data_IF_304615276940
#
_entry.id   IF_304615276940
#
_cell.length_a   1.000
_cell.length_b   1.000
_cell.length_c   1.000
_cell.angle_alpha   90.00
_cell.angle_beta   90.00
_cell.angle_gamma   90.00
#
_symmetry.space_group_name_H-M   'P 1'
#
loop_
_entity.id
_entity.type
_entity.pdbx_description
1 polymer ?
#
# COMPACT_ATOMS: atom_id res chain seq x y z
N UNK A 1 1.21 3.76 -20.78
CA UNK A 1 0.77 2.84 -20.90
C UNK A 1 1.30 2.78 -19.30
N UNK A 2 0.62 2.36 -18.24
CA UNK A 2 1.45 2.08 -16.90
C UNK A 2 1.91 0.51 -16.64
N UNK A 3 3.52 0.91 -16.63
CA UNK A 3 4.34 -0.32 -16.37
C UNK A 3 3.84 -1.15 -15.54
N UNK A 4 3.42 -2.41 -16.10
CA UNK A 4 2.99 -3.73 -15.26
C UNK A 4 3.85 -3.65 -13.73
N UNK A 5 3.69 -4.34 -12.64
CA UNK A 5 4.14 -4.91 -11.52
C UNK A 5 5.39 -5.56 -11.88
N UNK A 6 6.36 -5.44 -10.90
CA UNK A 6 7.11 -6.74 -11.00
C UNK A 6 6.36 -7.72 -10.68
N UNK A 7 6.85 -9.54 -10.51
CA UNK A 7 6.42 -10.21 -9.67
C UNK A 7 6.79 -10.28 -8.37
N UNK A 8 5.98 -9.89 -7.89
CA UNK A 8 6.15 -10.01 -5.96
C UNK A 8 6.34 -11.19 -5.42
N UNK A 9 6.83 -11.94 -4.49
CA UNK A 9 7.29 -12.85 -3.95
C UNK A 9 5.61 -12.89 -2.86
N UNK A 10 5.43 -11.66 -2.48
CA UNK A 10 4.30 -11.29 -1.34
C UNK A 10 2.67 -11.48 -1.65
N UNK A 11 1.83 -12.54 -0.90
CA UNK A 11 0.78 -13.13 -1.43
C UNK A 11 -0.38 -11.72 -1.04
N UNK A 12 0.52 -10.87 -0.41
CA UNK A 12 -1.30 -9.83 -0.20
C UNK A 12 -0.88 -8.50 -0.88
N UNK A 13 -0.43 -8.82 -2.37
CA UNK A 13 -0.39 -7.81 -3.10
C UNK A 13 -1.31 -7.98 -4.30
N UNK A 14 -2.38 -7.40 -4.30
CA UNK A 14 -3.30 -6.89 -5.68
C UNK A 14 -3.47 -5.99 -6.26
N UNK A 15 -3.44 -6.46 -7.61
CA UNK A 15 -3.56 -5.35 -8.69
C UNK A 15 -5.11 -5.39 -9.45
N UNK A 16 -6.35 -6.09 -8.89
CA UNK A 16 -7.22 -5.86 -9.39
C UNK A 16 -7.89 -4.57 -9.34
N UNK A 17 -8.80 -4.63 -10.69
CA UNK A 17 -9.10 -2.85 -10.68
C UNK A 17 -10.23 -2.75 -9.49
N UNK A 18 -11.08 -3.44 -9.01
CA UNK A 18 -12.15 -2.93 -7.91
C UNK A 18 -11.05 -2.71 -6.83
N UNK A 19 -10.22 -3.13 -6.53
CA UNK A 19 -9.31 -3.07 -4.80
C UNK A 19 -8.89 -1.37 -5.56
N UNK A 20 -8.03 -1.91 -6.62
CA UNK A 20 -7.44 -0.52 -6.91
C UNK A 20 -7.71 1.02 -6.96
N UNK A 21 -9.46 0.47 -7.18
CA UNK A 21 -10.11 2.05 -7.58
C UNK A 21 -10.68 2.30 -5.90
N UNK A 22 -11.05 1.17 -5.11
CA UNK A 22 -11.17 1.62 -3.73
C UNK A 22 -9.82 2.11 -2.91
N UNK A 23 -8.85 1.73 -2.74
CA UNK A 23 -7.52 2.94 -2.87
C UNK A 23 -7.11 3.96 -3.78
N UNK A 24 -8.23 4.35 -4.75
CA UNK A 24 -7.49 5.56 -5.39
C UNK A 24 -8.08 7.27 -4.78
N UNK A 25 -8.32 7.23 -3.62
CA UNK A 25 -8.39 8.14 -2.81
C UNK A 25 -8.84 8.32 -1.17
N UNK A 26 -8.45 9.22 -0.77
CA UNK A 26 -8.80 9.22 0.56
C UNK A 26 -9.70 10.27 1.11
N UNK A 27 -9.80 11.11 2.22
CA UNK A 27 -11.00 11.91 2.53
C UNK A 27 -10.16 13.49 2.09
N UNK A 28 -9.26 13.53 1.09
CA UNK A 28 -9.11 14.84 0.46
C UNK A 28 -9.95 14.83 -1.18
N UNK A 29 -9.33 15.97 -1.67
CA UNK A 29 -10.11 16.13 -3.47
C UNK A 29 -8.56 15.04 -4.18
N UNK A 30 -7.86 14.60 -3.58
CA UNK A 30 -6.86 13.98 -4.68
C UNK A 30 -7.45 12.75 -5.14
N UNK A 31 -7.40 12.37 -5.89
CA UNK A 31 -7.67 11.27 -7.15
C UNK A 31 -6.63 10.43 -7.75
N UNK A 32 -5.75 9.42 -7.28
CA UNK A 32 -4.72 8.52 -8.13
C UNK A 32 -5.03 6.81 -7.88
N UNK A 33 -5.29 6.45 -9.35
CA UNK A 33 -5.53 5.06 -9.25
C UNK A 33 -4.14 4.52 -9.21
N UNK A 34 -3.58 3.36 -7.96
CA UNK A 34 -2.36 3.01 -7.73
C UNK A 34 -2.10 1.95 -8.65
N UNK A 35 -0.87 1.55 -8.60
CA UNK A 35 -0.48 0.31 -9.53
C UNK A 35 -1.17 -0.86 -9.12
N UNK A 36 -1.14 -0.75 -7.36
CA UNK A 36 -1.18 -2.18 -6.63
C UNK A 36 -1.54 -1.67 -5.22
N UNK A 37 -2.22 -2.93 -4.48
CA UNK A 37 -2.83 -2.78 -3.25
C UNK A 37 -2.17 -3.68 -1.92
N UNK A 38 -0.96 -3.02 -1.51
CA UNK A 38 -0.89 -4.29 -0.36
C UNK A 38 -1.23 -4.15 1.10
N UNK A 39 -1.52 -5.46 1.58
CA UNK A 39 -2.37 -5.50 2.79
C UNK A 39 -1.54 -6.22 4.02
N UNK A 40 -0.41 -6.27 4.53
CA UNK A 40 0.30 -7.09 5.25
C UNK A 40 -0.08 -7.08 6.47
N UNK A 41 -0.04 -8.27 7.17
CA UNK A 41 -0.79 -8.94 7.71
C UNK A 41 0.17 -8.53 9.33
N UNK A 42 1.60 -8.40 9.31
CA UNK A 42 2.68 -8.13 10.19
C UNK A 42 3.75 -7.33 9.76
N UNK A 43 4.81 -7.63 10.91
CA UNK A 43 6.34 -7.38 9.95
C UNK A 43 6.71 -7.83 9.27
N UNK A 44 6.29 -8.66 9.30
CA UNK A 44 7.44 -10.26 8.42
C UNK A 44 7.37 -10.03 7.28
N UNK A 45 5.97 -9.62 7.12
CA UNK A 45 5.42 -9.12 5.18
C UNK A 45 5.69 -8.07 5.24
N UNK A 46 5.16 -6.88 5.91
CA UNK A 46 6.06 -5.70 5.50
C UNK A 46 7.16 -5.51 5.16
N UNK A 47 8.14 -6.06 5.96
CA UNK A 47 9.44 -6.20 5.46
C UNK A 47 10.04 -6.63 4.37
N UNK A 48 9.30 -7.93 3.77
CA UNK A 48 9.40 -9.03 2.43
C UNK A 48 9.28 -7.75 1.39
N UNK A 49 7.51 -6.92 1.47
CA UNK A 49 7.63 -5.79 0.90
C UNK A 49 8.11 -4.91 0.51
N UNK A 50 8.87 -4.08 1.42
CA UNK A 50 10.16 -3.33 1.55
C UNK A 50 11.11 -3.79 1.05
N UNK A 51 11.19 -5.00 1.13
CA UNK A 51 12.66 -5.68 0.11
C UNK A 51 12.39 -5.86 -1.09
N UNK A 52 11.75 -6.53 -1.61
CA UNK A 52 10.70 -6.44 -3.03
C UNK A 52 10.76 -5.17 -3.56
N UNK A 53 10.30 -4.18 -2.90
CA UNK A 53 10.16 -2.46 -3.55
C UNK A 53 11.15 -1.89 -3.72
N UNK A 54 12.41 -2.06 -2.94
CA UNK A 54 13.58 -1.47 -3.06
C UNK A 54 14.48 -2.24 -4.57
N UNK A 55 14.52 -3.66 -4.01
CA UNK A 55 15.16 -4.24 -5.31
C UNK A 55 14.48 -4.17 -6.87
N UNK A 56 13.27 -3.70 -6.88
CA UNK A 56 12.64 -3.50 -7.71
C UNK A 56 12.48 -2.28 -8.26
N UNK A 57 12.80 -1.15 -7.64
CA UNK A 57 12.50 0.60 -7.56
C UNK A 57 11.18 0.75 -7.42
N UNK A 58 9.98 -0.42 -7.21
CA UNK A 58 9.07 -0.07 -7.24
C UNK A 58 7.78 0.79 -5.83
N UNK A 59 7.99 2.00 -6.15
CA UNK A 59 7.52 2.62 -4.97
C UNK A 59 6.27 2.37 -4.00
N UNK A 60 6.50 2.92 -3.23
CA UNK A 60 5.38 2.42 -1.65
C UNK A 60 4.67 3.57 -1.16
N UNK A 61 3.39 3.54 -1.41
CA UNK A 61 2.57 4.84 -0.49
C UNK A 61 2.13 4.23 0.61
N UNK A 62 2.41 4.65 1.82
CA UNK A 62 1.94 4.37 3.02
C UNK A 62 0.54 4.88 3.50
N UNK A 63 -0.43 3.97 4.06
CA UNK A 63 -1.61 4.29 4.16
C UNK A 63 -2.07 3.48 5.66
N UNK A 64 -2.99 4.69 6.42
CA UNK A 64 -3.42 4.21 7.78
C UNK A 64 -5.22 4.26 7.14
N UNK A 65 -5.83 4.57 7.74
CA UNK A 65 -7.26 4.53 7.69
C UNK A 65 -7.74 5.80 6.91
N UNK A 66 -6.63 6.81 5.91
CA UNK A 66 -6.79 7.29 5.15
C UNK A 66 -7.64 8.58 5.01
N UNK A 67 -7.60 9.03 6.09
CA UNK A 67 -8.64 9.97 6.37
C UNK A 67 -7.88 11.59 6.18
N UNK A 68 -6.32 11.79 5.89
CA UNK A 68 -6.01 12.71 5.84
C UNK A 68 -5.93 13.40 4.02
N UNK A 69 -6.31 14.60 4.54
CA UNK A 69 -6.82 15.56 3.23
C UNK A 69 -5.58 16.23 2.58
N UNK A 70 -4.58 15.81 3.11
CA UNK A 70 -3.33 16.40 1.97
C UNK A 70 -2.69 15.53 0.87
N UNK A 71 -3.35 14.00 0.55
CA UNK A 71 -3.42 13.84 0.09
C UNK A 71 -2.06 12.78 0.21
N UNK A 72 -1.68 12.60 1.21
CA UNK A 72 0.10 12.07 1.45
C UNK A 72 -0.87 10.11 1.60
N UNK A 73 -1.90 9.57 1.20
CA UNK A 73 -2.37 8.13 1.50
C UNK A 73 -2.57 7.75 0.06
N UNK A 74 -2.34 8.66 -0.94
CA UNK A 74 -2.90 8.19 -1.97
C UNK A 74 -1.69 8.58 -2.97
N UNK A 75 -1.24 7.61 -4.30
CA UNK A 75 -0.54 7.94 -5.04
C UNK A 75 -0.37 6.62 -6.33
N UNK A 76 0.45 7.08 -6.87
CA UNK A 76 0.81 6.00 -8.06
C UNK A 76 1.52 5.21 -8.56
N UNK A 77 1.68 4.43 -6.84
CA UNK A 77 2.76 3.43 -6.24
C UNK A 77 1.88 2.21 -5.98
N UNK A 78 2.54 1.12 -4.88
CA UNK A 78 2.15 0.25 -4.17
C UNK A 78 1.17 1.20 -3.27
N UNK A 79 0.04 1.07 -2.73
CA UNK A 79 -0.43 1.76 -1.45
C UNK A 79 -0.40 0.91 -0.74
N UNK A 80 0.16 0.88 0.40
CA UNK A 80 0.53 -0.22 1.50
C UNK A 80 -0.65 0.11 3.06
N UNK A 81 -1.26 -0.75 3.22
CA UNK A 81 -2.76 -0.66 3.93
C UNK A 81 -1.86 -1.25 5.16
N UNK A 82 -1.84 -0.33 6.42
CA UNK A 82 -1.47 -0.70 7.76
C UNK A 82 -2.41 -0.99 8.99
N UNK A 83 -3.75 -0.48 8.07
CA UNK A 83 -4.79 -0.45 9.26
C UNK A 83 -5.43 -1.72 9.89
N UNK A 84 -5.01 -2.79 8.83
CA UNK A 84 -5.58 -4.42 9.57
C UNK A 84 -4.33 -5.07 10.86
N UNK A 85 -3.10 -5.26 9.67
CA UNK A 85 -2.06 -5.77 10.79
C UNK A 85 -1.00 -5.18 11.74
N UNK A 86 -1.97 -3.63 12.28
CA UNK A 86 -1.10 -3.16 13.10
C UNK A 86 -1.93 -2.36 13.92
N UNK A 87 -2.72 -2.64 14.72
CA UNK A 87 -3.94 -2.35 15.37
C UNK A 87 -2.87 -2.45 17.31
N UNK A 88 -1.52 -2.67 17.03
CA UNK A 88 -1.07 -2.74 18.96
C UNK A 88 -1.01 -1.15 19.54
N UNK A 89 -1.40 -0.96 20.20
CA UNK A 89 -0.94 0.55 21.41
C UNK A 89 0.10 0.19 21.84
N UNK A 90 0.29 -0.87 22.83
CA UNK A 90 1.65 -1.03 23.22
C UNK A 90 2.75 -1.76 23.04
N UNK A 91 3.71 -1.40 22.76
CA UNK A 91 4.70 -2.23 22.21
C UNK A 91 5.15 -3.56 23.51
N UNK A 92 5.51 -5.09 22.95
CA UNK A 92 5.83 -5.44 23.30
C UNK A 92 7.13 -5.99 23.80
N UNK A 93 7.52 -5.06 23.57
CA UNK A 93 9.60 -4.85 23.87
C UNK A 93 9.76 -4.08 25.35
#
# INVERSE_FOLDING_TARGET
>A
MSTPLPRSPFPGLWTDERIRAAYSEGAGIYRIVPTGVAIPRGVEDLQQLVRWAAETGTPLVARGGGSGMAGGSVGRGVIVDLSQGFAWTKPSW
#
